data_IF_999492453211
#
_entry.id   IF_999492453211
#
_cell.length_a   1.000
_cell.length_b   1.000
_cell.length_c   1.000
_cell.angle_alpha   90.00
_cell.angle_beta   90.00
_cell.angle_gamma   90.00
#
_symmetry.space_group_name_H-M   'P 1'
#
loop_
_entity.id
_entity.type
_entity.pdbx_description
1 polymer ?
#
# COMPACT_ATOMS: atom_id res chain seq x y z
N UNK A 1 -13.16 -23.93 -6.59
CA UNK A 1 -12.12 -23.21 -5.51
C UNK A 1 -11.62 -22.44 -6.50
N UNK A 2 -11.45 -20.85 -6.43
CA UNK A 2 -10.75 -19.83 -6.99
C UNK A 2 -9.64 -19.78 -6.35
N UNK A 3 -8.69 -20.19 -5.86
CA UNK A 3 -7.37 -20.08 -4.99
C UNK A 3 -7.30 -18.75 -5.07
N UNK A 4 -7.17 -17.20 -4.03
CA UNK A 4 -7.00 -16.64 -4.40
C UNK A 4 -5.45 -16.04 -4.46
N UNK A 5 -5.96 -15.70 -5.77
CA UNK A 5 -4.19 -15.51 -6.59
C UNK A 5 -3.31 -14.73 -5.34
N UNK A 6 -2.18 -15.40 -4.53
CA UNK A 6 -1.67 -14.67 -3.56
C UNK A 6 -0.08 -13.87 -5.28
N UNK A 7 -0.79 -12.40 -4.95
CA UNK A 7 0.52 -11.44 -6.16
C UNK A 7 1.01 -10.75 -4.91
N UNK A 8 2.42 -10.74 -5.50
CA UNK A 8 3.24 -10.19 -4.56
C UNK A 8 3.37 -8.47 -5.74
N UNK A 9 3.37 -7.54 -4.90
CA UNK A 9 3.55 -6.13 -4.62
C UNK A 9 5.01 -5.53 -4.84
N UNK A 10 5.48 -5.12 -6.32
CA UNK A 10 6.77 -4.91 -6.21
C UNK A 10 6.95 -3.68 -6.15
N UNK A 11 7.15 -2.57 -5.30
CA UNK A 11 7.47 -0.99 -5.63
C UNK A 11 8.57 -0.14 -5.26
N UNK A 12 8.67 0.31 -5.65
CA UNK A 12 9.52 1.87 -4.95
C UNK A 12 8.90 2.81 -4.73
N UNK A 13 9.22 3.88 -3.90
CA UNK A 13 8.44 4.91 -2.77
C UNK A 13 9.57 5.86 -2.78
N UNK A 14 9.24 7.34 -3.62
CA UNK A 14 9.98 8.82 -3.56
C UNK A 14 9.13 9.92 -2.97
N UNK A 15 10.08 10.61 -2.10
CA UNK A 15 9.42 11.81 -1.73
C UNK A 15 9.83 12.96 -2.88
N UNK A 16 8.30 14.16 -2.60
CA UNK A 16 8.49 15.04 -3.11
C UNK A 16 8.28 16.34 -2.74
N UNK A 17 8.75 17.79 -3.16
CA UNK A 17 8.01 18.77 -2.40
C UNK A 17 6.58 19.00 -2.76
N UNK A 18 6.02 18.14 -3.58
CA UNK A 18 4.99 18.75 -4.09
C UNK A 18 4.74 18.20 -5.51
N UNK A 19 3.68 17.85 -6.34
CA UNK A 19 3.10 17.43 -7.53
C UNK A 19 3.94 18.24 -8.42
N UNK A 20 4.53 19.73 -8.67
CA UNK A 20 5.32 20.10 -9.44
C UNK A 20 6.83 19.71 -9.50
N UNK A 21 7.40 19.33 -8.51
CA UNK A 21 8.18 18.32 -8.17
C UNK A 21 8.67 17.18 -8.63
N UNK A 22 6.92 16.51 -8.51
CA UNK A 22 7.20 15.12 -8.93
C UNK A 22 7.09 15.29 -10.80
N UNK A 23 6.59 15.54 -11.42
CA UNK A 23 6.13 15.90 -12.64
C UNK A 23 7.22 16.73 -13.45
N UNK A 24 8.14 17.24 -12.50
CA UNK A 24 9.34 18.02 -13.39
C UNK A 24 10.64 16.69 -13.37
N UNK A 25 10.79 15.58 -12.25
CA UNK A 25 11.58 14.52 -12.25
C UNK A 25 10.83 13.36 -13.04
N UNK A 26 9.63 13.11 -12.60
CA UNK A 26 9.32 11.96 -13.87
C UNK A 26 8.07 12.30 -14.66
N UNK A 27 8.71 12.98 -15.74
CA UNK A 27 7.35 13.95 -16.75
C UNK A 27 6.45 12.55 -16.89
N UNK A 28 6.40 11.65 -17.42
CA UNK A 28 5.40 10.76 -17.79
C UNK A 28 4.27 10.54 -16.73
N UNK A 29 4.51 10.68 -15.18
CA UNK A 29 3.44 10.97 -14.24
C UNK A 29 2.06 11.21 -14.63
N UNK A 30 2.72 12.85 -15.57
CA UNK A 30 1.18 13.51 -15.86
C UNK A 30 1.07 12.92 -16.69
N UNK A 31 0.86 12.29 -17.60
CA UNK A 31 0.57 11.37 -18.68
C UNK A 31 -0.12 10.28 -18.45
N UNK A 32 -0.05 9.58 -17.40
CA UNK A 32 0.16 8.80 -16.90
C UNK A 32 -1.41 8.17 -15.50
N UNK A 33 -1.56 9.30 -15.27
CA UNK A 33 -2.81 9.89 -14.25
C UNK A 33 -4.29 10.06 -15.02
N UNK A 34 -4.82 9.21 -14.77
CA UNK A 34 -6.73 9.01 -15.05
C UNK A 34 -7.72 8.65 -14.38
N UNK A 35 -7.47 8.56 -12.73
CA UNK A 35 -7.97 8.39 -11.72
C UNK A 35 -7.66 8.91 -10.10
N UNK A 36 -8.90 9.72 -9.71
CA UNK A 36 -8.76 10.78 -8.59
C UNK A 36 -9.47 9.98 -7.23
N UNK A 37 -9.04 9.81 -6.44
CA UNK A 37 -9.73 9.01 -4.99
C UNK A 37 -9.26 9.68 -3.75
N UNK A 38 -10.10 9.92 -3.21
CA UNK A 38 -10.06 10.51 -1.57
C UNK A 38 -10.15 9.02 -0.80
N UNK A 39 -9.41 8.95 0.13
CA UNK A 39 -9.22 7.73 0.90
C UNK A 39 -8.57 7.93 2.48
N UNK A 40 -9.61 6.78 3.24
CA UNK A 40 -9.45 6.81 4.57
C UNK A 40 -9.34 5.12 5.26
N UNK A 41 -7.89 4.86 5.78
CA UNK A 41 -7.69 3.44 6.03
C UNK A 41 -7.04 3.74 7.48
N UNK A 42 -8.05 2.34 8.03
CA UNK A 42 -7.93 2.35 9.33
C UNK A 42 -6.94 1.18 9.73
N UNK A 43 -5.95 0.93 10.23
CA UNK A 43 -4.67 -0.33 10.65
C UNK A 43 -5.14 -0.47 12.06
N UNK A 44 -5.55 -2.40 11.70
CA UNK A 44 -5.58 -2.97 12.86
C UNK A 44 -4.51 -4.17 13.09
N UNK A 45 -4.66 -4.41 14.38
CA UNK A 45 -3.99 -5.35 14.73
C UNK A 45 -2.05 -4.80 15.11
N UNK A 46 -1.59 -3.98 16.08
CA UNK A 46 -0.88 -3.51 16.58
C UNK A 46 0.21 -4.47 16.38
N UNK A 47 0.17 -5.17 16.92
CA UNK A 47 1.05 -6.31 16.92
C UNK A 47 2.04 -7.31 15.92
N UNK A 48 0.94 -7.28 14.69
CA UNK A 48 1.12 -7.75 13.49
C UNK A 48 1.66 -6.23 12.81
N UNK A 49 1.77 -5.28 12.63
CA UNK A 49 2.15 -3.91 12.26
C UNK A 49 3.94 -4.18 12.22
N UNK A 50 3.89 -4.41 14.05
CA UNK A 50 5.16 -4.26 14.88
C UNK A 50 6.07 -5.66 14.32
N UNK A 51 5.44 -6.66 13.85
CA UNK A 51 5.86 -7.72 13.18
C UNK A 51 6.26 -7.26 11.34
N UNK A 52 5.92 -6.08 11.03
CA UNK A 52 6.22 -6.14 9.54
C UNK A 52 5.33 -6.08 8.74
N UNK A 53 3.99 -6.80 9.13
CA UNK A 53 2.77 -6.72 8.53
C UNK A 53 1.62 -5.79 8.55
N UNK A 54 0.85 -5.81 7.56
CA UNK A 54 0.14 -4.53 7.78
C UNK A 54 -1.38 -5.50 7.32
N UNK A 55 -2.70 -4.77 8.46
CA UNK A 55 -3.58 -5.28 8.27
C UNK A 55 -4.81 -4.03 8.67
N UNK A 56 -5.37 -3.88 7.15
CA UNK A 56 -6.24 -2.56 7.05
C UNK A 56 -7.76 -2.75 6.47
N UNK A 57 -8.47 -1.35 7.16
CA UNK A 57 -9.66 -1.20 6.08
C UNK A 57 -9.89 0.03 5.53
N UNK A 58 -9.78 0.57 4.21
CA UNK A 58 -9.74 1.24 3.89
C UNK A 58 -11.02 1.67 3.16
N UNK A 59 -11.87 3.08 3.58
CA UNK A 59 -12.92 3.33 2.72
C UNK A 59 -12.22 4.09 1.36
N UNK A 60 -12.20 4.09 0.31
CA UNK A 60 -12.03 4.83 -1.41
C UNK A 60 -13.66 5.31 -1.78
N UNK A 61 -13.32 7.03 -1.70
CA UNK A 61 -14.54 7.55 -2.18
C UNK A 61 -13.90 8.07 -3.75
N UNK A 62 -14.95 7.81 -4.88
CA UNK A 62 -14.62 7.70 -5.80
C UNK A 62 -15.77 8.48 -6.71
N UNK A 63 -15.28 9.33 -7.60
CA UNK A 63 -16.94 10.32 -8.54
C UNK A 63 -17.69 9.83 -7.55
N UNK A 64 -18.22 10.41 -6.31
CA UNK A 64 -19.04 10.00 -5.41
C UNK A 64 -19.54 8.81 -4.78
N UNK A 65 -18.93 8.01 -5.32
CA UNK A 65 -19.03 6.15 -4.89
C UNK A 65 -18.11 5.78 -3.87
N UNK A 66 -18.75 5.29 -2.63
CA UNK A 66 -17.92 4.60 -2.05
C UNK A 66 -17.57 3.55 -1.75
N UNK A 67 -16.52 2.75 -1.62
CA UNK A 67 -15.88 1.71 -1.57
C UNK A 67 -15.08 1.35 -0.04
N UNK A 68 -15.51 -0.16 0.26
CA UNK A 68 -15.13 -0.51 1.17
C UNK A 68 -14.01 -1.76 1.14
N UNK A 69 -13.02 -1.78 1.59
CA UNK A 69 -11.79 -2.64 0.85
C UNK A 69 -11.22 -3.43 2.49
N UNK A 70 -10.71 -4.21 2.30
CA UNK A 70 -9.90 -5.23 2.96
C UNK A 70 -9.14 -5.76 2.91
N UNK A 71 -7.15 -5.13 3.33
CA UNK A 71 -6.32 -5.60 3.21
C UNK A 71 -5.33 -6.15 4.10
N UNK A 72 -4.41 -7.17 3.41
CA UNK A 72 -3.21 -7.26 4.12
C UNK A 72 -1.81 -7.68 3.38
N UNK A 73 -1.29 -7.54 4.00
CA UNK A 73 0.86 -7.34 3.61
C UNK A 73 1.45 -7.56 4.46
N UNK A 74 1.85 -9.07 3.63
CA UNK A 74 3.09 -9.19 4.50
C UNK A 74 4.16 -8.61 4.72
N UNK A 75 5.28 -9.79 5.40
CA UNK A 75 6.60 -8.69 5.64
C UNK A 75 7.27 -8.59 4.39
N UNK A 76 8.26 -7.03 4.32
CA UNK A 76 8.95 -7.05 3.31
C UNK A 76 10.05 -7.43 2.83
N UNK A 77 10.63 -8.58 2.03
CA UNK A 77 11.35 -9.67 1.60
C UNK A 77 12.15 -8.73 0.48
N UNK A 78 11.98 -7.45 -0.07
CA UNK A 78 13.19 -6.73 -1.29
C UNK A 78 14.32 -5.83 -0.43
N UNK A 79 14.98 -5.67 -1.08
CA UNK A 79 16.48 -5.20 -0.64
C UNK A 79 16.45 -3.77 -1.71
N UNK A 80 16.18 -3.46 -2.97
CA UNK A 80 16.17 -2.10 -3.74
C UNK A 80 14.51 -1.31 -3.66
N UNK A 81 13.93 -2.79 -4.08
CA UNK A 81 12.62 -1.79 -4.16
C UNK A 81 11.71 -3.14 -3.02
N UNK A 82 10.57 -2.54 -2.21
CA UNK A 82 9.52 -3.25 -1.50
C UNK A 82 9.12 -4.64 -1.83
N UNK A 83 9.12 -5.47 -1.66
CA UNK A 83 8.08 -6.68 -2.03
C UNK A 83 7.50 -7.87 -0.99
N UNK A 84 6.11 -7.42 -1.06
CA UNK A 84 5.47 -8.35 -0.38
C UNK A 84 4.47 -9.01 -0.59
N UNK A 85 4.16 -9.98 -0.39
CA UNK A 85 2.91 -10.50 -0.34
C UNK A 85 1.45 -9.85 -0.18
N UNK A 86 0.42 -9.53 -0.95
CA UNK A 86 -0.61 -8.62 -0.81
C UNK A 86 -2.02 -9.65 -1.45
N UNK A 87 -2.82 -9.14 -0.01
CA UNK A 87 -4.55 -9.42 -0.90
C UNK A 87 -5.03 -8.31 -0.41
N UNK A 88 -5.42 -7.97 -1.32
CA UNK A 88 -6.70 -6.79 -1.54
C UNK A 88 -8.21 -7.24 -1.82
N UNK A 89 -8.98 -6.69 -1.18
CA UNK A 89 -10.73 -7.51 -1.64
C UNK A 89 -11.51 -6.55 -0.86
N UNK A 90 -12.45 -6.14 -2.22
CA UNK A 90 -13.60 -5.35 -2.22
C UNK A 90 -14.25 -5.93 -1.13
N UNK A 91 -14.96 -5.27 0.30
CA UNK A 91 -16.08 -5.77 0.99
C UNK A 91 -17.30 -4.97 1.15
N UNK A 92 -17.63 -4.25 0.02
CA UNK A 92 -18.88 -2.94 0.09
C UNK A 92 -20.08 -4.02 0.19
N UNK A 93 -20.10 -4.85 -0.61
CA UNK A 93 -21.37 -5.46 -0.94
C UNK A 93 -21.29 -6.86 0.32
N UNK A 94 -20.52 -7.27 1.29
CA UNK A 94 -19.88 -8.10 1.73
C UNK A 94 -18.77 -8.87 0.70
N UNK A 95 -17.78 -10.23 0.95
CA UNK A 95 -17.60 -11.28 0.73
C UNK A 95 -17.33 -12.49 1.52
N UNK A 96 -18.04 -13.79 0.78
CA UNK A 96 -17.92 -14.85 1.73
C UNK A 96 -17.30 -15.85 1.18
N UNK A 97 -15.62 -15.12 0.71
CA UNK A 97 -14.57 -16.02 0.36
C UNK A 97 -13.19 -15.15 1.12
N UNK A 98 -13.65 -14.16 1.74
CA UNK A 98 -12.00 -13.32 2.19
C UNK A 98 -11.16 -13.90 2.48
N UNK A 99 -10.23 -13.35 1.58
CA UNK A 99 -8.63 -14.03 1.52
C UNK A 99 -7.63 -13.91 2.54
N UNK A 100 -8.13 -12.13 2.94
CA UNK A 100 -7.55 -11.67 4.09
C UNK A 100 -7.95 -12.46 5.56
N UNK A 101 -8.83 -12.73 5.65
CA UNK A 101 -9.74 -13.37 7.01
C UNK A 101 -9.47 -14.87 7.30
N UNK A 102 -8.91 -15.19 5.42
CA UNK A 102 -8.52 -16.30 5.46
C UNK A 102 -6.99 -16.37 6.22
N UNK A 103 -5.91 -15.53 5.97
CA UNK A 103 -4.84 -15.57 6.08
C UNK A 103 -4.49 -14.84 7.44
N UNK A 104 -5.61 -14.27 8.53
CA UNK A 104 -5.70 -14.00 10.00
C UNK A 104 -6.43 -14.91 10.66
N UNK A 105 -6.77 -16.21 10.55
CA UNK A 105 -7.74 -17.11 11.00
C UNK A 105 -9.11 -16.52 11.37
N UNK A 106 -9.98 -15.98 10.94
CA UNK A 106 -10.81 -15.49 10.87
C UNK A 106 -12.36 -15.93 9.73
N UNK A 107 -13.38 -15.99 10.34
CA UNK A 107 -14.30 -15.74 9.24
C UNK A 107 -14.19 -15.80 8.06
N UNK A 108 -14.21 -16.07 7.12
CA UNK A 108 -14.49 -15.71 5.62
C UNK A 108 -15.65 -15.23 5.22
N UNK A 109 -16.27 -15.53 5.49
CA UNK A 109 -18.05 -14.97 5.29
C UNK A 109 -18.34 -13.44 5.62
N UNK A 110 -17.66 -12.64 4.86
CA UNK A 110 -18.28 -11.20 5.71
C UNK A 110 -19.41 -10.49 5.00
N UNK A 111 -19.94 -10.34 5.09
CA UNK A 111 -21.48 -9.88 4.75
C UNK A 111 -21.45 -8.20 4.65
N UNK A 112 -20.57 -7.69 5.58
CA UNK A 112 -20.96 -6.02 5.62
C UNK A 112 -19.50 -5.47 5.90
N UNK A 113 -19.06 -4.70 5.46
CA UNK A 113 -17.67 -3.75 6.38
C UNK A 113 -17.85 -3.61 7.84
N UNK A 114 -18.93 -3.93 8.43
CA UNK A 114 -19.35 -4.04 9.82
C UNK A 114 -19.18 -5.49 10.32
N UNK A 115 -19.48 -6.30 9.62
CA UNK A 115 -19.09 -8.16 9.94
C UNK A 115 -17.49 -7.71 10.03
N UNK A 116 -16.90 -7.35 8.71
CA UNK A 116 -15.12 -7.30 8.94
C UNK A 116 -14.46 -6.77 9.92
N UNK A 117 -15.46 -6.13 10.30
CA UNK A 117 -14.54 -5.17 11.76
C UNK A 117 -14.89 -5.91 12.96
N UNK A 118 -16.12 -6.22 13.33
CA UNK A 118 -16.64 -7.11 14.48
C UNK A 118 -15.52 -8.22 14.57
N UNK A 119 -14.82 -9.13 13.58
CA UNK A 119 -14.27 -10.09 13.02
C UNK A 119 -13.03 -9.78 13.78
N UNK A 120 -12.13 -8.71 13.31
CA UNK A 120 -10.95 -8.50 13.69
C UNK A 120 -10.66 -7.90 15.31
N UNK A 121 -12.18 -7.17 15.54
CA UNK A 121 -11.85 -7.42 17.11
C UNK A 121 -12.29 -8.45 17.55
N UNK A 122 -12.97 -9.57 17.37
CA UNK A 122 -13.01 -11.14 17.92
C UNK A 122 -11.64 -11.47 17.87
N UNK A 123 -10.82 -11.59 17.04
CA UNK A 123 -9.49 -12.02 16.62
C UNK A 123 -8.41 -10.91 17.37
N UNK A 124 -9.01 -10.01 18.02
CA UNK A 124 -7.99 -9.62 19.10
C UNK A 124 -7.20 -8.03 18.43
N UNK A 125 -7.52 -8.26 17.02
CA UNK A 125 -7.00 -7.18 15.88
C UNK A 125 -7.61 -5.93 15.87
N UNK A 126 -7.06 -4.77 17.03
CA UNK A 126 -8.18 -3.75 17.69
C UNK A 126 -7.71 -2.59 16.04
N UNK A 127 -8.29 -1.46 16.02
CA UNK A 127 -7.65 -0.58 15.25
C UNK A 127 -6.80 0.26 16.33
N UNK A 128 -5.80 0.86 15.81
CA UNK A 128 -4.80 1.41 16.71
C UNK A 128 -4.03 3.01 15.84
N UNK A 129 -4.49 3.29 14.52
CA UNK A 129 -4.16 4.17 13.45
C UNK A 129 -5.36 4.60 12.75
N UNK A 130 -5.54 5.81 12.56
CA UNK A 130 -6.43 6.23 11.48
C UNK A 130 -5.24 6.88 10.41
N UNK A 131 -5.58 6.87 9.26
CA UNK A 131 -4.93 7.65 8.13
C UNK A 131 -5.53 7.91 7.09
N UNK A 132 -5.38 9.29 6.37
CA UNK A 132 -6.32 9.51 5.23
C UNK A 132 -5.01 10.57 4.23
N UNK A 133 -6.22 10.83 2.68
CA UNK A 133 -5.22 11.15 1.91
C UNK A 133 -5.95 11.41 0.58
N UNK A 134 -5.12 11.78 -0.45
CA UNK A 134 -5.59 11.80 -1.84
C UNK A 134 -4.73 11.46 -2.60
N UNK A 135 -5.33 10.13 -3.26
CA UNK A 135 -4.61 9.90 -4.59
C UNK A 135 -5.00 9.88 -6.25
N UNK A 136 -3.48 10.31 -6.81
CA UNK A 136 -3.67 10.47 -8.48
C UNK A 136 -3.23 9.05 -8.86
N UNK A 137 -4.13 8.33 -9.20
CA UNK A 137 -3.80 6.82 -10.01
C UNK A 137 -3.81 6.74 -11.43
N UNK A 138 -2.69 6.23 -11.65
CA UNK A 138 -2.33 6.16 -13.06
C UNK A 138 -1.80 4.43 -13.50
N UNK A 139 -1.27 4.54 -14.74
CA UNK A 139 -0.50 3.68 -15.60
C UNK A 139 -0.04 3.80 -16.86
N UNK A 140 1.44 4.05 -16.77
CA UNK A 140 2.26 4.24 -17.45
C UNK A 140 2.36 3.31 -18.53
N UNK A 141 1.94 3.25 -20.17
CA UNK A 141 1.92 1.85 -21.04
C UNK A 141 3.04 1.59 -21.37
N UNK A 142 4.01 2.83 -21.49
CA UNK A 142 5.83 2.37 -22.30
C UNK A 142 6.60 1.35 -21.24
N UNK A 143 6.66 1.85 -19.70
CA UNK A 143 7.01 1.59 -18.45
C UNK A 143 6.72 0.24 -18.11
N UNK A 144 5.15 0.19 -18.70
CA UNK A 144 4.14 -0.73 -17.51
C UNK A 144 4.33 -1.25 -16.07
N UNK A 145 3.94 0.30 -15.76
CA UNK A 145 3.87 0.70 -14.62
C UNK A 145 2.69 0.64 -13.67
N UNK A 146 2.22 0.86 -12.92
CA UNK A 146 1.43 1.75 -12.22
C UNK A 146 1.72 2.60 -11.31
N UNK A 147 1.42 3.60 -11.20
CA UNK A 147 1.88 4.95 -10.98
C UNK A 147 0.68 5.58 -10.07
N UNK A 148 0.96 6.06 -8.65
CA UNK A 148 0.56 6.85 -7.64
C UNK A 148 1.24 7.90 -7.33
N UNK A 149 0.71 9.20 -7.34
CA UNK A 149 0.90 10.11 -6.51
C UNK A 149 -0.14 10.42 -5.27
N UNK A 150 0.84 10.36 -4.16
CA UNK A 150 -0.16 10.47 -3.07
C UNK A 150 0.12 11.86 -2.26
N UNK A 151 -1.35 12.14 -1.81
CA UNK A 151 -0.89 13.71 -0.62
C UNK A 151 -1.68 13.01 0.58
N UNK A 152 -0.52 12.97 1.35
CA UNK A 152 -1.31 12.77 2.81
C UNK A 152 -0.65 13.62 3.74
N UNK A 153 -1.93 14.63 4.35
CA UNK A 153 -1.44 15.60 5.51
C UNK A 153 -1.05 15.18 6.74
N UNK A 154 -1.24 13.92 6.61
CA UNK A 154 -0.71 13.73 8.04
C UNK A 154 0.95 13.47 8.24
N UNK A 155 1.78 13.42 6.74
CA UNK A 155 2.94 13.02 7.27
C UNK A 155 3.75 14.31 6.73
N UNK A 156 4.90 14.22 7.52
CA UNK A 156 6.10 15.29 7.80
C UNK A 156 6.27 15.26 6.57
N UNK A 157 5.90 14.97 5.29
CA UNK A 157 6.24 14.91 3.94
C UNK A 157 5.21 14.32 2.98
N UNK A 158 4.74 15.32 2.88
CA UNK A 158 2.67 14.99 2.39
C UNK A 158 2.69 14.38 1.01
N UNK A 159 3.77 14.86 0.08
CA UNK A 159 3.38 14.12 -1.37
C UNK A 159 4.48 13.32 -1.42
N UNK A 160 4.20 12.41 -1.83
CA UNK A 160 4.82 10.67 -2.05
C UNK A 160 4.15 10.15 -3.75
N UNK A 161 5.55 9.74 -4.02
CA UNK A 161 5.20 8.84 -5.53
C UNK A 161 5.37 7.08 -5.46
N UNK A 162 4.50 6.70 -5.93
CA UNK A 162 5.05 5.20 -5.46
C UNK A 162 4.72 4.70 -7.52
N UNK A 163 5.94 4.00 -7.55
CA UNK A 163 5.85 3.18 -8.81
C UNK A 163 5.89 1.55 -8.85
N UNK A 164 4.94 0.65 -8.97
CA UNK A 164 4.52 -0.47 -8.88
C UNK A 164 4.71 -1.47 -10.20
N UNK A 165 4.76 -2.64 -9.49
CA UNK A 165 5.02 -3.78 -10.85
C UNK A 165 4.23 -4.58 -9.73
N UNK A 166 3.60 -6.02 -10.31
CA UNK A 166 3.17 -6.90 -9.78
C UNK A 166 3.92 -7.95 -10.32
N UNK A 167 3.76 -8.89 -9.63
CA UNK A 167 4.66 -10.45 -9.76
C UNK A 167 3.57 -11.78 -9.15
N UNK A 168 3.42 -12.93 -10.21
CA UNK A 168 2.87 -14.21 -9.30
C UNK A 168 3.68 -15.53 -8.83
N UNK A 169 4.97 -14.87 -8.90
CA UNK A 169 6.39 -15.64 -8.24
C UNK A 169 7.13 -14.94 -7.69
N UNK A 170 8.03 -14.94 -6.57
CA UNK A 170 9.35 -14.93 -5.94
C UNK A 170 9.93 -14.19 -7.32
N UNK A 171 10.55 -15.37 -8.23
CA UNK A 171 11.63 -14.79 -9.03
C UNK A 171 11.00 -13.72 -9.95
N UNK A 172 9.69 -13.67 -10.37
CA UNK A 172 9.12 -12.88 -10.71
C UNK A 172 9.52 -11.16 -10.00
N UNK A 173 9.07 -11.35 -9.31
CA UNK A 173 9.39 -10.41 -7.92
C UNK A 173 10.34 -9.52 -7.99
N UNK A 174 11.89 -10.79 -8.28
CA UNK A 174 13.04 -10.25 -8.71
C UNK A 174 13.27 -9.25 -9.59
N UNK A 175 13.09 -10.11 -10.50
CA UNK A 175 12.88 -9.35 -11.91
C UNK A 175 12.57 -7.93 -11.72
N UNK A 176 11.22 -7.81 -11.32
CA UNK A 176 10.49 -6.32 -11.26
C UNK A 176 11.00 -5.77 -10.08
N UNK A 177 11.87 -6.01 -9.36
CA UNK A 177 12.56 -4.79 -8.42
C UNK A 177 14.05 -4.41 -9.34
N UNK A 178 14.48 -5.69 -9.87
CA UNK A 178 15.51 -5.31 -11.48
C UNK A 178 15.25 -4.13 -12.48
N UNK A 179 13.95 -3.88 -12.91
CA UNK A 179 13.39 -3.24 -13.64
C UNK A 179 13.45 -1.67 -12.96
N UNK A 180 12.83 -1.58 -11.54
CA UNK A 180 12.28 -0.58 -10.98
C UNK A 180 13.39 0.34 -10.03
N UNK A 181 14.90 -0.84 -10.12
CA UNK A 181 16.20 -0.15 -9.73
C UNK A 181 17.06 0.30 -11.26
N UNK A 182 16.74 0.33 -12.19
CA UNK A 182 16.82 1.00 -13.43
C UNK A 182 16.22 2.21 -13.42
N UNK A 183 14.30 2.30 -13.46
CA UNK A 183 13.95 3.54 -13.17
C UNK A 183 14.69 4.98 -12.23
N UNK A 184 15.04 4.19 -10.91
CA UNK A 184 15.93 4.95 -10.22
C UNK A 184 17.31 5.10 -10.88
N UNK A 185 17.90 4.68 -11.62
CA UNK A 185 19.30 5.17 -11.86
C UNK A 185 18.79 5.99 -12.54
N UNK A 186 17.69 5.73 -14.06
CA UNK A 186 17.33 6.25 -15.08
C UNK A 186 17.45 7.78 -14.52
N UNK A 187 16.06 8.06 -13.44
CA UNK A 187 15.92 9.43 -13.32
C UNK A 187 16.46 9.75 -11.99
N UNK A 188 17.82 9.33 -11.77
CA UNK A 188 18.54 10.01 -9.96
C UNK A 188 17.93 10.43 -9.16
N UNK A 189 16.77 8.97 -8.70
CA UNK A 189 15.79 8.98 -7.41
C UNK A 189 16.35 8.43 -6.05
N UNK A 190 17.73 8.14 -6.40
CA UNK A 190 18.33 7.20 -4.72
C UNK A 190 18.33 8.31 -3.98
N UNK A 191 18.26 9.64 -3.93
CA UNK A 191 18.23 10.50 -2.59
C UNK A 191 17.07 10.81 -2.55
N UNK A 192 16.11 10.17 -2.91
CA UNK A 192 14.18 10.47 -3.22
C UNK A 192 13.50 9.53 -2.38
N UNK A 193 14.24 8.34 -2.47
CA UNK A 193 13.85 6.72 -1.59
C UNK A 193 13.56 7.22 -0.65
N UNK A 194 12.19 6.26 -0.44
CA UNK A 194 11.96 6.02 0.99
C UNK A 194 11.46 4.56 1.46
N UNK A 195 12.03 3.60 2.07
CA UNK A 195 11.76 2.44 1.93
C UNK A 195 10.40 2.11 3.24
N UNK A 196 10.09 2.83 3.79
CA UNK A 196 9.10 3.05 4.81
C UNK A 196 7.56 3.29 4.25
N UNK A 197 7.01 2.36 4.64
CA UNK A 197 5.24 2.51 4.43
C UNK A 197 4.86 4.08 4.65
N UNK A 198 4.12 4.27 4.04
CA UNK A 198 3.16 5.56 4.51
C UNK A 198 2.86 5.22 5.78
N UNK A 199 1.74 4.46 6.26
CA UNK A 199 1.69 4.00 7.90
C UNK A 199 2.78 3.99 8.66
N UNK A 200 3.78 3.30 7.88
CA UNK A 200 4.81 3.50 9.05
C UNK A 200 5.68 4.48 9.68
N UNK A 201 5.67 5.75 8.63
CA UNK A 201 6.21 6.61 8.32
C UNK A 201 5.25 7.90 9.70
N UNK A 202 3.82 7.49 9.44
CA UNK A 202 3.05 7.76 10.45
C UNK A 202 2.86 7.43 11.87
N UNK A 203 3.38 6.00 12.05
CA UNK A 203 3.25 5.57 12.88
C UNK A 203 4.69 6.04 13.90
N UNK A 204 5.94 5.91 13.07
CA UNK A 204 6.96 6.58 13.94
C UNK A 204 6.89 7.93 13.98
N UNK A 205 5.89 8.45 13.65
CA UNK A 205 5.85 9.84 14.09
C UNK A 205 4.61 10.23 14.88
N UNK A 206 3.51 9.55 15.52
CA UNK A 206 2.44 9.54 16.35
C UNK A 206 2.98 8.60 17.48
N UNK A 207 3.85 7.57 17.50
CA UNK A 207 4.21 6.83 19.00
C UNK A 207 5.92 6.72 18.42
N UNK A 208 6.75 7.55 17.83
CA UNK A 208 7.81 7.33 18.27
C UNK A 208 8.84 6.17 17.45
N UNK A 209 9.78 6.54 16.74
CA UNK A 209 10.59 5.45 16.05
C UNK A 209 10.44 3.96 17.08
N UNK A 210 10.28 3.17 15.84
CA UNK A 210 9.82 1.24 16.35
C UNK A 210 11.39 1.10 16.64
N UNK A 211 12.10 0.47 17.74
CA UNK A 211 13.37 0.11 17.48
C UNK A 211 13.55 -0.96 17.09
N UNK A 212 13.96 -1.49 15.67
CA UNK A 212 14.29 -2.87 14.99
C UNK A 212 13.38 -3.44 13.88
N UNK A 213 12.19 -2.78 13.96
CA UNK A 213 11.23 -3.80 12.73
C UNK A 213 11.53 -3.14 11.51
N UNK A 214 12.04 -1.40 11.42
CA UNK A 214 11.89 -1.31 9.99
C UNK A 214 13.30 -0.44 9.83
N UNK A 215 14.25 -0.78 10.37
CA UNK A 215 15.66 -0.70 10.16
C UNK A 215 16.04 -0.95 8.64
N UNK A 216 16.71 0.35 7.67
CA UNK A 216 17.28 0.36 6.31
C UNK A 216 18.31 -0.65 6.60
N UNK A 217 18.84 -1.51 5.71
CA UNK A 217 19.97 -2.49 5.64
C UNK A 217 20.58 -1.17 5.23
#
# INVERSE_FOLDING_TARGET
MTATDITFEVEIRCRFQDAADAYRVLPFLKASFNREIDWTTRHYGRELFLAGQLLRMSEIVRDSRRGHFLGWKGEDTGTTANIREEIEEEITGGNRHSGVMGKIGGNRDIQAPEAARRELDRLGHREFMVFHGHNLLGHDQELAIATKLMYCPDLDVPCLVELEKTASSTEAALQRQTELAGLVRKYKLEKRLIREEPPTLLYNRLFGKTGGAFTPL
#
